data_IF_232367638576
#
_entry.id   IF_232367638576
#
_cell.length_a   1.000
_cell.length_b   1.000
_cell.length_c   1.000
_cell.angle_alpha   90.00
_cell.angle_beta   90.00
_cell.angle_gamma   90.00
#
_symmetry.space_group_name_H-M   'P 1'
#
loop_
_entity.id
_entity.type
_entity.pdbx_description
1 polymer ?
#
# COMPACT_ATOMS: atom_id res chain seq x y z
N UNK A 1 -1.46 -13.96 11.22
CA UNK A 1 -2.45 -13.13 10.00
C UNK A 1 -2.84 -14.39 9.12
N UNK A 2 -1.80 -15.30 8.68
CA UNK A 2 -1.76 -16.35 7.66
C UNK A 2 -3.02 -17.10 8.32
N UNK A 3 -2.25 -17.90 9.16
CA UNK A 3 -3.77 -18.69 9.89
C UNK A 3 -5.06 -18.00 10.27
N UNK A 4 -5.18 -16.73 10.00
CA UNK A 4 -6.55 -15.95 9.89
C UNK A 4 -7.44 -16.14 8.82
N UNK A 5 -6.73 -15.69 8.31
CA UNK A 5 -7.53 -15.96 6.41
C UNK A 5 -7.42 -16.85 6.38
N UNK A 6 -6.88 -18.39 5.99
CA UNK A 6 -7.06 -19.76 6.26
C UNK A 6 -7.96 -20.04 7.03
N UNK A 7 -8.61 -19.67 8.61
CA UNK A 7 -9.65 -20.15 9.20
C UNK A 7 -10.99 -18.67 8.76
N UNK A 8 -10.93 -17.83 8.46
CA UNK A 8 -11.90 -17.17 7.48
C UNK A 8 -12.12 -18.19 5.79
N UNK A 9 -11.58 -18.47 5.03
CA UNK A 9 -11.63 -19.32 4.13
C UNK A 9 -12.42 -20.47 5.05
N UNK A 10 -12.09 -20.73 5.06
CA UNK A 10 -12.60 -22.45 5.73
C UNK A 10 -13.78 -22.27 6.46
N UNK A 11 -14.12 -21.32 7.47
CA UNK A 11 -15.33 -20.86 7.48
C UNK A 11 -17.00 -20.33 7.24
N UNK A 12 -16.24 -20.02 6.06
CA UNK A 12 -16.95 -19.39 4.66
C UNK A 12 -17.26 -20.25 3.62
N UNK A 13 -16.30 -20.36 2.94
CA UNK A 13 -16.28 -20.77 2.17
C UNK A 13 -16.01 -22.49 1.45
N UNK A 14 -16.83 -22.55 0.64
CA UNK A 14 -17.04 -24.10 0.13
C UNK A 14 -15.36 -24.77 -0.71
N UNK A 15 -13.64 -24.49 0.00
CA UNK A 15 -13.06 -24.82 -0.84
C UNK A 15 -11.78 -25.70 -0.41
N UNK A 16 -11.03 -26.36 -1.57
CA UNK A 16 -10.04 -27.20 -0.93
C UNK A 16 -8.93 -26.77 -0.79
N UNK A 17 -8.17 -26.48 0.31
CA UNK A 17 -6.98 -25.95 1.02
C UNK A 17 -5.90 -26.48 1.07
N UNK A 18 -4.83 -26.30 0.56
CA UNK A 18 -3.63 -27.25 1.12
C UNK A 18 -2.75 -26.25 1.67
N UNK A 19 -2.20 -26.74 2.40
CA UNK A 19 -0.93 -25.64 3.53
C UNK A 19 -0.21 -26.37 3.40
N UNK A 20 1.21 -25.66 3.07
CA UNK A 20 2.72 -26.26 3.06
C UNK A 20 3.53 -25.86 3.77
N UNK A 21 3.79 -26.06 5.40
CA UNK A 21 4.29 -25.53 6.18
C UNK A 21 5.94 -25.97 6.23
N UNK A 22 6.23 -25.26 6.94
CA UNK A 22 8.14 -25.31 7.84
C UNK A 22 7.65 -26.12 8.69
N UNK A 23 7.03 -25.76 9.90
CA UNK A 23 6.38 -26.51 11.23
C UNK A 23 4.81 -26.19 11.09
N UNK A 24 3.91 -27.34 11.15
CA UNK A 24 2.76 -26.89 11.66
C UNK A 24 2.49 -26.27 12.97
N UNK A 25 2.05 -25.10 13.08
CA UNK A 25 1.81 -24.24 14.03
C UNK A 25 -0.16 -24.35 14.78
N UNK A 26 -0.48 -24.33 13.58
CA UNK A 26 -1.94 -24.40 13.56
C UNK A 26 -2.64 -25.44 13.08
N UNK A 27 -3.02 -26.45 13.84
CA UNK A 27 -3.92 -27.53 13.47
C UNK A 27 -4.96 -26.88 13.41
N UNK A 28 -5.45 -27.22 12.11
CA UNK A 28 -6.94 -26.50 11.11
C UNK A 28 -7.68 -27.41 10.92
N UNK A 29 -9.15 -27.57 11.42
CA UNK A 29 -10.14 -28.63 11.83
C UNK A 29 -10.94 -28.58 10.17
N UNK A 30 -11.31 -29.45 9.49
CA UNK A 30 -12.49 -29.20 8.72
C UNK A 30 -13.49 -28.42 8.64
N UNK A 31 -14.03 -27.51 8.13
CA UNK A 31 -15.65 -27.07 8.52
C UNK A 31 -16.36 -27.04 7.01
N UNK A 32 -16.04 -25.62 6.25
CA UNK A 32 -16.75 -25.58 4.94
C UNK A 32 -15.82 -25.88 4.10
N UNK A 33 -14.58 -26.37 4.27
CA UNK A 33 -13.21 -26.13 2.73
C UNK A 33 -13.39 -27.71 3.62
N UNK A 34 -12.42 -28.43 2.90
CA UNK A 34 -11.80 -29.54 3.31
C UNK A 34 -9.94 -28.96 3.27
N UNK A 35 -8.90 -29.29 4.31
CA UNK A 35 -8.02 -28.56 4.77
C UNK A 35 -6.95 -29.85 4.84
N UNK A 36 -5.86 -30.01 3.98
CA UNK A 36 -4.72 -31.26 3.86
C UNK A 36 -3.43 -29.96 4.26
N UNK A 37 -2.86 -30.67 5.54
CA UNK A 37 -1.63 -29.72 6.12
C UNK A 37 -0.83 -30.12 5.48
N UNK A 38 0.49 -29.94 5.40
CA UNK A 38 2.10 -30.82 5.39
C UNK A 38 3.04 -30.17 5.77
N UNK A 39 3.55 -30.56 6.23
CA UNK A 39 4.83 -30.32 7.36
C UNK A 39 6.43 -30.49 6.03
N UNK A 40 7.37 -29.76 6.07
CA UNK A 40 8.30 -30.08 5.20
C UNK A 40 9.40 -31.14 6.33
N UNK A 41 10.39 -31.92 6.08
CA UNK A 41 10.76 -32.79 6.09
C UNK A 41 10.44 -33.81 6.79
N UNK A 42 8.74 -33.64 7.11
CA UNK A 42 7.85 -35.15 7.19
C UNK A 42 7.07 -35.54 6.03
N UNK A 43 6.63 -34.71 5.22
CA UNK A 43 5.33 -34.87 4.48
C UNK A 43 5.83 -34.75 2.73
N UNK A 44 6.87 -33.73 2.73
CA UNK A 44 7.74 -33.27 1.48
C UNK A 44 9.72 -33.11 1.83
N UNK A 45 10.26 -33.30 0.77
CA UNK A 45 11.72 -32.68 1.36
C UNK A 45 11.84 -31.08 0.98
N UNK A 46 10.87 -30.33 -0.01
CA UNK A 46 11.40 -28.80 -0.71
C UNK A 46 10.06 -28.43 -0.68
N UNK A 47 9.39 -26.68 -0.64
CA UNK A 47 8.25 -26.33 -0.30
C UNK A 47 8.26 -26.19 -2.59
N UNK A 48 9.26 -26.23 -3.09
CA UNK A 48 8.63 -26.58 -4.30
C UNK A 48 8.59 -27.89 -4.73
N UNK A 49 8.99 -28.63 -4.36
CA UNK A 49 8.03 -30.33 -4.50
C UNK A 49 7.02 -30.67 -4.07
N UNK A 50 6.83 -30.07 -2.50
CA UNK A 50 5.17 -30.07 -2.12
C UNK A 50 4.11 -29.27 -2.96
N UNK A 51 4.74 -28.48 -3.40
CA UNK A 51 3.70 -27.13 -4.46
C UNK A 51 3.78 -28.08 -5.39
N UNK A 52 4.19 -28.41 -6.02
CA UNK A 52 3.92 -29.23 -7.69
C UNK A 52 3.87 -30.57 -7.01
N UNK A 53 3.56 -30.85 -6.08
CA UNK A 53 2.42 -32.24 -6.20
C UNK A 53 0.92 -31.83 -5.29
N UNK A 54 1.20 -30.57 -4.71
CA UNK A 54 -0.49 -29.80 -4.33
C UNK A 54 -1.52 -29.59 -5.32
N UNK A 55 -0.71 -28.93 -6.65
CA UNK A 55 -1.07 -28.52 -8.24
C UNK A 55 -2.11 -29.88 -8.65
N UNK A 56 -1.38 -31.55 -8.16
CA UNK A 56 -2.50 -32.48 -8.70
C UNK A 56 -4.00 -33.04 -8.19
N UNK A 57 -3.50 -32.42 -7.06
CA UNK A 57 -4.95 -32.49 -5.97
C UNK A 57 -6.08 -31.53 -6.38
N UNK A 58 -6.04 -30.66 -7.48
CA UNK A 58 -6.71 -29.63 -7.94
C UNK A 58 -7.28 -28.86 -6.29
N UNK A 59 -6.33 -27.88 -5.64
CA UNK A 59 -6.77 -27.07 -4.68
C UNK A 59 -7.49 -26.06 -5.34
N UNK A 60 -8.38 -25.13 -4.41
CA UNK A 60 -8.56 -24.06 -4.54
C UNK A 60 -7.88 -22.94 -4.23
N UNK A 61 -7.05 -23.18 -3.40
CA UNK A 61 -6.37 -22.15 -2.09
C UNK A 61 -4.86 -23.12 -1.95
N UNK A 62 -3.29 -22.65 -2.12
CA UNK A 62 -2.71 -22.78 -1.62
C UNK A 62 -1.86 -21.78 -0.39
N UNK A 63 -1.27 -22.79 0.30
CA UNK A 63 -0.67 -21.98 1.55
C UNK A 63 0.88 -22.23 1.77
N UNK A 64 1.76 -21.41 1.38
CA UNK A 64 3.38 -21.51 1.45
C UNK A 64 3.89 -21.11 2.61
N UNK A 65 4.32 -21.76 3.70
CA UNK A 65 4.65 -20.85 4.68
C UNK A 65 5.74 -19.96 4.56
N UNK A 66 6.62 -20.14 3.69
CA UNK A 66 6.99 -18.85 3.18
C UNK A 66 8.07 -19.20 2.00
N UNK A 67 8.49 -18.06 1.09
CA UNK A 67 9.53 -18.02 -0.12
C UNK A 67 10.72 -17.61 -0.46
N UNK A 68 11.51 -18.56 -0.20
CA UNK A 68 12.99 -18.30 -0.23
C UNK A 68 13.97 -18.45 -1.08
N UNK A 69 13.22 -19.02 -1.94
CA UNK A 69 13.95 -19.42 -3.53
C UNK A 69 13.29 -19.57 -4.86
N UNK A 70 14.19 -19.19 -5.43
CA UNK A 70 13.59 -18.94 -6.89
C UNK A 70 12.60 -20.50 -7.55
N UNK A 71 12.67 -21.79 -7.45
CA UNK A 71 12.29 -22.65 -7.56
C UNK A 71 10.38 -22.37 -7.09
N UNK A 72 10.75 -21.93 -5.45
CA UNK A 72 9.15 -21.72 -4.82
C UNK A 72 8.84 -20.71 -5.48
N UNK A 73 9.34 -19.53 -5.56
CA UNK A 73 8.29 -18.50 -6.10
C UNK A 73 7.75 -18.66 -7.37
N UNK A 74 8.74 -19.70 -8.25
CA UNK A 74 8.26 -19.71 -10.07
C UNK A 74 7.28 -20.53 -9.96
N UNK A 75 7.01 -21.51 -9.04
CA UNK A 75 5.84 -22.49 -9.22
C UNK A 75 4.99 -21.70 -8.16
N UNK A 76 4.59 -20.92 -7.30
CA UNK A 76 3.59 -20.76 -6.51
C UNK A 76 2.91 -19.31 -7.42
N UNK A 77 3.70 -18.75 -8.09
CA UNK A 77 3.64 -17.32 -9.56
C UNK A 77 2.76 -18.32 -10.48
N UNK A 78 2.98 -19.55 -10.95
CA UNK A 78 2.56 -20.09 -11.89
C UNK A 78 1.30 -20.72 -12.05
N UNK A 79 1.42 -21.28 -10.42
CA UNK A 79 -0.09 -21.49 -9.87
C UNK A 79 -1.01 -20.56 -9.76
N UNK A 80 -0.58 -19.69 -9.24
CA UNK A 80 -1.44 -18.18 -9.04
C UNK A 80 -2.22 -17.85 -10.53
N UNK A 81 -1.17 -18.41 -11.80
CA UNK A 81 -1.39 -17.59 -12.87
C UNK A 81 -2.65 -18.45 -13.51
N UNK A 82 -2.79 -19.76 -12.78
CA UNK A 82 -3.34 -21.07 -13.40
C UNK A 82 -4.95 -21.04 -12.75
N UNK A 83 -4.90 -19.88 -11.87
CA UNK A 83 -6.30 -19.75 -11.28
C UNK A 83 -5.95 -20.23 -9.68
N UNK A 84 -5.72 -20.18 -8.88
CA UNK A 84 -5.23 -20.74 -7.44
C UNK A 84 -4.98 -19.87 -6.79
N UNK A 85 -5.35 -19.59 -5.66
CA UNK A 85 -5.28 -19.01 -5.09
C UNK A 85 -4.11 -18.95 -3.99
N UNK A 86 -3.12 -17.98 -4.33
CA UNK A 86 -1.77 -18.77 -3.52
C UNK A 86 -1.61 -17.91 -2.84
N UNK A 87 -1.66 -17.97 -1.36
CA UNK A 87 -1.31 -17.49 -0.15
C UNK A 87 0.46 -17.73 0.47
N UNK A 88 1.26 -16.72 0.73
CA UNK A 88 2.59 -16.96 0.89
C UNK A 88 2.84 -15.61 2.14
N UNK A 89 3.98 -15.81 2.99
CA UNK A 89 4.88 -14.63 3.74
C UNK A 89 6.00 -14.86 3.52
N UNK A 90 6.80 -13.71 3.61
CA UNK A 90 7.77 -13.18 3.09
C UNK A 90 8.46 -12.19 4.52
N UNK A 91 9.75 -12.21 4.77
CA UNK A 91 9.92 -11.33 6.07
C UNK A 91 10.71 -10.09 5.66
N UNK A 92 9.87 -9.16 5.63
CA UNK A 92 10.01 -7.39 4.94
C UNK A 92 9.33 -6.43 5.51
N UNK A 93 10.01 -5.27 5.41
CA UNK A 93 9.45 -4.39 6.67
C UNK A 93 8.39 -3.42 6.22
N UNK A 94 7.79 -3.85 4.88
CA UNK A 94 6.65 -3.45 4.25
C UNK A 94 6.14 -3.49 2.72
N UNK A 95 4.85 -3.31 2.42
CA UNK A 95 4.41 -3.61 0.76
C UNK A 95 5.52 -3.40 -0.38
N UNK A 96 6.03 -2.60 -0.31
CA UNK A 96 6.92 -2.29 -1.40
C UNK A 96 8.19 -3.38 -1.77
N UNK A 97 8.73 -3.13 -0.50
CA UNK A 97 9.86 -4.16 -0.14
C UNK A 97 9.53 -5.98 -0.52
N UNK A 98 8.17 -6.11 -0.28
CA UNK A 98 7.88 -7.26 -0.53
C UNK A 98 7.73 -7.95 -2.23
N UNK A 99 7.37 -6.89 -2.65
CA UNK A 99 7.93 -7.38 -4.36
C UNK A 99 8.74 -6.73 -4.90
N UNK A 100 9.58 -5.88 -4.51
CA UNK A 100 11.11 -5.96 -5.02
C UNK A 100 12.10 -7.24 -4.37
N UNK A 101 11.85 -7.87 -3.26
CA UNK A 101 12.02 -8.80 -2.58
C UNK A 101 12.15 -9.83 -3.18
N UNK A 102 10.68 -10.37 -3.57
CA UNK A 102 10.44 -11.24 -4.53
C UNK A 102 11.21 -11.51 -6.08
N UNK A 103 11.53 -10.21 -6.36
CA UNK A 103 11.83 -10.20 -7.89
C UNK A 103 13.24 -10.32 -7.91
N UNK A 104 14.43 -9.59 -6.52
CA UNK A 104 15.30 -10.09 -6.38
C UNK A 104 16.57 -10.93 -6.31
N UNK A 105 15.16 -12.04 -5.84
CA UNK A 105 15.66 -13.75 -5.43
C UNK A 105 15.87 -14.06 -6.64
N UNK A 106 15.86 -13.75 -8.16
CA UNK A 106 15.87 -14.01 -9.32
C UNK A 106 17.47 -13.29 -10.33
N UNK A 107 17.98 -13.89 -11.21
CA UNK A 107 19.12 -13.44 -11.89
C UNK A 107 18.18 -12.28 -12.54
N UNK A 108 19.36 -11.42 -13.06
CA UNK A 108 19.05 -10.29 -13.70
C UNK A 108 18.17 -9.95 -14.91
N UNK A 109 18.72 -11.17 -15.66
CA UNK A 109 18.08 -11.81 -16.86
C UNK A 109 17.01 -12.41 -16.84
N UNK A 110 16.01 -12.89 -15.83
CA UNK A 110 15.10 -13.19 -15.43
C UNK A 110 14.28 -12.27 -15.02
N UNK A 111 14.84 -11.06 -13.92
CA UNK A 111 13.72 -10.36 -13.06
C UNK A 111 12.52 -9.52 -13.92
N UNK A 112 12.64 -9.32 -14.99
CA UNK A 112 11.74 -8.48 -16.10
C UNK A 112 10.21 -9.37 -16.40
N UNK A 113 11.05 -10.84 -16.62
CA UNK A 113 10.01 -11.85 -16.44
C UNK A 113 9.41 -11.86 -15.48
N UNK A 114 9.82 -12.55 -14.45
CA UNK A 114 9.31 -12.33 -12.82
C UNK A 114 8.22 -11.16 -12.65
N UNK A 115 9.14 -10.18 -12.96
CA UNK A 115 8.11 -9.06 -12.56
C UNK A 115 6.69 -9.19 -13.08
N UNK A 116 6.87 -9.33 -14.71
CA UNK A 116 5.14 -9.06 -15.22
C UNK A 116 4.44 -10.46 -15.03
N UNK A 117 4.99 -11.51 -14.70
CA UNK A 117 4.30 -12.19 -14.21
C UNK A 117 3.73 -12.36 -12.98
N UNK A 118 4.42 -11.64 -11.56
CA UNK A 118 4.42 -11.51 -10.84
C UNK A 118 3.07 -10.57 -10.52
N UNK A 119 3.20 -9.30 -11.53
CA UNK A 119 2.47 -8.13 -11.74
C UNK A 119 1.00 -9.16 -12.37
N UNK A 120 0.62 -9.63 -12.98
CA UNK A 120 -0.37 -10.24 -13.81
C UNK A 120 -1.45 -11.22 -12.54
N UNK A 121 -0.65 -11.90 -11.82
CA UNK A 121 -0.79 -13.09 -10.62
C UNK A 121 -1.38 -11.92 -9.24
N UNK A 122 -0.38 -11.06 -9.17
CA UNK A 122 -0.58 -10.40 -7.48
C UNK A 122 -2.19 -9.77 -7.26
N UNK A 123 -2.98 -10.38 -6.23
CA UNK A 123 -4.09 -9.87 -5.97
C UNK A 123 -3.80 -8.92 -4.40
N UNK A 124 -2.81 -9.26 -3.97
CA UNK A 124 -2.03 -7.51 -2.53
C UNK A 124 -1.21 -8.37 -1.91
N UNK A 125 -0.47 -7.46 -1.28
CA UNK A 125 0.46 -7.42 -0.52
C UNK A 125 0.06 -6.93 0.98
N UNK A 126 0.33 -7.29 2.35
CA UNK A 126 -0.45 -7.36 3.27
C UNK A 126 0.66 -7.38 4.55
N UNK A 127 1.96 -5.85 4.59
CA UNK A 127 2.74 -5.42 5.72
C UNK A 127 2.30 -5.95 6.76
N UNK A 128 2.55 -6.12 7.91
CA UNK A 128 2.45 -6.17 9.32
C UNK A 128 3.58 -5.44 9.84
N UNK A 129 3.15 -4.76 10.92
CA UNK A 129 3.76 -4.45 12.45
C UNK A 129 3.55 -4.22 13.67
N UNK A 130 3.83 -4.90 14.45
CA UNK A 130 3.44 -5.02 16.07
C UNK A 130 4.19 -4.19 16.81
N UNK A 131 3.04 -3.31 17.31
CA UNK A 131 3.28 -2.15 18.31
C UNK A 131 2.56 -2.22 19.53
N UNK A 132 3.45 -1.72 20.37
CA UNK A 132 3.08 -2.25 22.01
C UNK A 132 1.99 -1.82 22.70
N UNK A 133 1.08 -2.08 23.38
CA UNK A 133 -0.11 -1.62 23.60
C UNK A 133 -0.07 -0.48 25.24
N UNK A 134 -0.70 0.26 24.85
CA UNK A 134 -0.17 1.73 26.18
C UNK A 134 -0.19 1.16 27.31
N UNK A 135 -0.03 0.16 27.86
CA UNK A 135 0.23 -0.40 29.37
C UNK A 135 1.76 -1.89 28.88
N UNK A 136 2.04 -1.81 27.81
CA UNK A 136 3.15 -2.82 27.57
C UNK A 136 2.60 -4.30 27.83
N UNK A 137 1.29 -4.61 27.97
CA UNK A 137 1.60 -5.90 28.29
C UNK A 137 0.59 -6.37 27.22
N UNK A 138 0.97 -6.28 25.63
CA UNK A 138 0.48 -6.75 24.56
C UNK A 138 0.97 -5.96 23.48
N UNK A 139 0.62 -6.54 22.60
CA UNK A 139 1.15 -5.96 20.99
C UNK A 139 0.07 -6.19 20.35
N UNK A 140 -0.37 -4.62 19.52
CA UNK A 140 -1.62 -4.59 18.26
C UNK A 140 -1.13 -4.48 16.99
N UNK A 141 -1.40 -5.37 16.00
CA UNK A 141 -0.82 -5.30 14.63
C UNK A 141 -1.50 -4.12 14.20
N UNK A 142 -0.73 -3.52 12.93
CA UNK A 142 -0.41 -2.38 12.34
C UNK A 142 -0.53 -2.76 10.47
N UNK A 143 -1.18 -2.98 9.85
CA UNK A 143 -1.20 -3.25 8.88
C UNK A 143 -0.84 -1.89 7.68
N UNK A 144 0.09 -2.38 6.48
CA UNK A 144 0.07 -1.64 5.41
C UNK A 144 -0.45 -2.64 4.17
N UNK A 145 -1.15 -2.23 3.42
CA UNK A 145 -2.16 -2.89 2.36
C UNK A 145 -1.96 -2.57 0.98
N UNK A 146 -1.22 -3.22 0.20
CA UNK A 146 -1.66 -2.65 -1.24
C UNK A 146 -2.48 -3.63 -1.99
N UNK A 147 -3.53 -2.81 -2.80
CA UNK A 147 -4.03 -4.39 -3.78
C UNK A 147 -3.33 -4.03 -4.98
N UNK A 148 -3.86 -5.20 -5.92
CA UNK A 148 -3.41 -5.61 -7.22
C UNK A 148 -4.32 -5.39 -8.17
N UNK A 149 -4.62 -3.67 -8.06
CA UNK A 149 -5.13 -2.96 -9.05
C UNK A 149 -4.77 -3.20 -10.63
N UNK A 150 -5.35 -2.72 -11.19
CA UNK A 150 -4.45 -2.71 -12.60
C UNK A 150 -3.45 -1.44 -12.54
N UNK A 151 -3.52 -0.45 -12.28
CA UNK A 151 -2.06 0.14 -11.87
C UNK A 151 -1.05 -0.28 -11.62
N UNK A 152 -1.32 -0.74 -10.31
CA UNK A 152 -0.05 -1.59 -9.44
C UNK A 152 0.25 -2.67 -10.13
N UNK A 153 -0.36 -3.48 -10.30
CA UNK A 153 0.08 -4.68 -11.50
C UNK A 153 0.77 -4.46 -12.84
N UNK A 154 0.24 -2.93 -13.34
CA UNK A 154 1.29 -2.36 -14.43
C UNK A 154 2.91 -2.31 -13.63
N UNK A 155 2.80 -1.09 -12.41
CA UNK A 155 4.06 -0.66 -12.14
C UNK A 155 4.58 -2.15 -11.11
N UNK A 156 3.90 -2.76 -10.65
CA UNK A 156 4.90 -3.72 -10.65
C UNK A 156 5.90 -4.75 -11.74
N UNK A 157 5.35 -4.75 -12.84
CA UNK A 157 5.72 -5.80 -14.27
C UNK A 157 6.60 -4.26 -14.57
N UNK A 158 6.49 -3.32 -14.49
CA UNK A 158 7.22 -2.55 -14.76
C UNK A 158 8.71 -2.44 -13.96
N UNK A 159 8.36 -3.15 -12.78
CA UNK A 159 9.54 -2.71 -11.59
C UNK A 159 9.54 -1.25 -11.18
N UNK A 160 8.68 -0.22 -11.76
CA UNK A 160 8.44 1.16 -10.85
C UNK A 160 8.35 1.26 -9.49
N UNK A 161 8.65 0.79 -8.61
CA UNK A 161 8.83 0.86 -7.03
C UNK A 161 8.23 2.31 -6.68
N UNK A 162 8.60 3.30 -7.33
CA UNK A 162 8.50 4.79 -6.94
C UNK A 162 6.65 5.02 -7.05
N UNK A 163 6.60 4.68 -8.37
CA UNK A 163 5.19 4.78 -8.76
C UNK A 163 4.35 3.68 -8.00
N UNK A 164 4.46 2.54 -7.50
CA UNK A 164 3.81 1.65 -5.92
C UNK A 164 3.74 2.37 -5.17
N UNK A 165 4.88 3.30 -4.71
CA UNK A 165 4.49 4.13 -3.22
C UNK A 165 3.56 4.73 -3.75
N UNK A 166 3.65 5.64 -4.79
CA UNK A 166 2.62 6.47 -5.21
C UNK A 166 0.96 6.27 -5.05
N UNK A 167 1.24 5.22 -5.86
CA UNK A 167 -0.31 3.96 -5.92
C UNK A 167 -0.77 3.72 -5.04
N UNK A 168 0.23 3.55 -3.46
CA UNK A 168 -0.24 2.74 -2.13
C UNK A 168 -0.87 3.84 -1.22
N UNK A 169 -0.20 5.09 -1.53
CA UNK A 169 -1.11 6.01 -0.80
C UNK A 169 -1.71 7.02 -1.41
N UNK A 170 -2.45 6.88 -2.12
CA UNK A 170 -3.53 7.26 -3.41
C UNK A 170 -4.90 6.57 -2.97
N UNK A 171 -4.43 5.05 -3.04
CA UNK A 171 -5.14 4.23 -3.23
C UNK A 171 -6.04 3.74 -2.00
N UNK A 172 -6.33 4.55 -1.48
CA UNK A 172 -7.51 4.77 -0.21
C UNK A 172 -9.02 4.07 -0.65
N UNK A 173 -9.71 4.32 -1.78
CA UNK A 173 -10.80 4.05 -2.38
C UNK A 173 -10.80 2.85 -2.49
N UNK A 174 -9.48 2.21 -3.08
CA UNK A 174 -9.28 0.75 -3.35
C UNK A 174 -9.30 -0.21 -2.15
N UNK A 175 -9.17 0.12 -0.97
CA UNK A 175 -8.67 -0.47 0.12
C UNK A 175 -7.25 -0.33 0.69
N UNK A 176 -6.82 0.39 -0.11
CA UNK A 176 -5.12 0.54 0.69
C UNK A 176 -4.92 1.49 1.38
N UNK A 177 -4.11 0.88 2.19
CA UNK A 177 -3.65 1.59 3.28
C UNK A 177 -2.14 1.95 3.64
N UNK A 178 -0.99 3.12 4.10
CA UNK A 178 0.10 3.14 4.49
C UNK A 178 0.30 2.45 6.02
N UNK A 179 1.04 2.24 6.27
CA UNK A 179 1.73 2.60 8.03
C UNK A 179 1.43 3.61 9.05
N UNK A 180 2.18 4.77 8.17
CA UNK A 180 1.52 5.45 8.51
C UNK A 180 0.08 6.04 8.58
N UNK A 181 -0.75 6.04 7.87
CA UNK A 181 -1.95 6.44 8.08
C UNK A 181 -2.82 4.78 9.12
N UNK A 182 -2.85 4.03 9.23
CA UNK A 182 -2.65 3.24 10.01
C UNK A 182 -2.28 3.50 11.62
N UNK A 183 -0.87 3.67 11.42
CA UNK A 183 -0.56 4.21 13.00
C UNK A 183 -1.18 5.13 13.79
N UNK A 184 -0.94 6.25 12.61
CA UNK A 184 -1.61 7.07 13.17
C UNK A 184 -3.24 6.83 13.76
N UNK A 185 -4.19 6.74 13.25
CA UNK A 185 -5.90 6.04 13.51
C UNK A 185 -5.42 5.40 14.61
N UNK A 186 -4.63 4.44 14.98
CA UNK A 186 -4.21 3.82 16.26
C UNK A 186 -4.13 4.59 17.29
N UNK A 187 -3.37 5.76 17.44
CA UNK A 187 -2.95 6.87 18.52
C UNK A 187 -3.79 7.56 18.68
N UNK A 188 -4.98 7.47 17.80
CA UNK A 188 -6.32 8.90 17.76
C UNK A 188 -7.26 8.00 18.47
N UNK A 189 -7.22 6.50 18.50
CA UNK A 189 -7.79 5.68 19.17
C UNK A 189 -7.34 5.42 20.59
N UNK A 190 -6.48 6.06 20.86
CA UNK A 190 -5.27 5.43 21.93
C UNK A 190 -5.54 4.53 22.27
N UNK A 191 -5.05 3.12 21.10
CA UNK A 191 -4.96 1.91 21.29
C UNK A 191 -3.21 1.40 21.70
N UNK A 192 -2.37 2.71 20.69
CA UNK A 192 -1.09 2.74 20.85
C UNK A 192 -0.65 4.33 21.33
N UNK A 193 0.48 3.78 22.22
CA UNK A 193 1.11 5.40 22.69
C UNK A 193 1.71 6.40 21.51
N UNK A 194 1.47 7.23 21.61
CA UNK A 194 2.53 8.17 20.85
C UNK A 194 4.08 8.16 20.31
N UNK A 195 4.34 7.82 21.42
CA UNK A 195 5.87 7.17 21.45
C UNK A 195 6.50 6.11 20.79
N UNK A 196 5.66 5.42 20.83
CA UNK A 196 5.53 3.81 20.02
C UNK A 196 5.05 3.85 18.71
N UNK A 197 4.04 5.42 18.82
CA UNK A 197 3.77 4.92 17.07
C UNK A 197 4.97 6.35 16.39
N UNK A 198 5.80 6.74 16.84
CA UNK A 198 6.77 7.47 16.25
C UNK A 198 8.33 6.36 15.90
N UNK A 199 7.94 5.40 16.58
CA UNK A 199 9.31 4.10 16.48
C UNK A 199 8.69 3.59 15.12
N UNK A 200 7.67 3.21 15.06
CA UNK A 200 6.96 2.42 14.02
C UNK A 200 6.47 2.90 12.71
N UNK A 201 5.89 4.24 12.74
CA UNK A 201 5.81 4.77 11.59
C UNK A 201 7.33 4.65 10.28
N UNK A 202 6.89 4.44 8.99
CA UNK A 202 7.85 4.93 8.12
C UNK A 202 8.08 6.18 7.74
N UNK A 203 7.51 6.91 8.02
CA UNK A 203 7.71 8.61 7.79
C UNK A 203 7.52 9.53 8.96
N UNK A 204 8.27 9.67 10.18
CA UNK A 204 8.14 10.11 11.71
C UNK A 204 7.57 12.06 10.75
N UNK A 205 8.51 12.45 10.06
CA UNK A 205 7.91 13.61 10.11
C UNK A 205 6.42 14.11 9.33
N UNK A 206 5.90 13.25 8.40
CA UNK A 206 4.48 12.87 8.18
C UNK A 206 3.44 12.91 9.07
N UNK A 207 4.14 12.22 10.24
CA UNK A 207 3.31 11.39 11.24
C UNK A 207 2.68 12.87 12.01
N UNK A 208 4.33 13.39 12.58
CA UNK A 208 4.53 14.56 13.63
C UNK A 208 3.16 16.08 12.94
N UNK A 209 3.54 16.06 11.80
CA UNK A 209 2.44 16.90 10.68
C UNK A 209 1.25 16.66 10.98
N UNK A 210 0.43 15.59 10.63
CA UNK A 210 -0.16 14.88 11.02
C UNK A 210 -0.82 14.88 12.63
N UNK A 211 -0.23 15.08 13.82
CA UNK A 211 -0.29 15.03 14.94
C UNK A 211 -0.64 16.78 15.30
N UNK A 212 0.31 17.11 14.96
CA UNK A 212 0.10 18.93 15.44
C UNK A 212 -1.31 19.33 14.58
N UNK A 213 -1.27 19.49 13.39
CA UNK A 213 -2.31 19.78 12.27
C UNK A 213 -3.74 19.46 12.43
N UNK A 214 -3.89 18.43 12.79
CA UNK A 214 -4.76 17.88 13.41
C UNK A 214 -6.17 17.24 11.91
N UNK A 215 -7.47 17.19 12.65
CA UNK A 215 -8.51 16.57 11.35
C UNK A 215 -8.64 17.27 10.12
N UNK A 216 -7.93 18.39 9.77
CA UNK A 216 -8.57 19.47 8.28
C UNK A 216 -7.75 18.74 7.12
N UNK A 217 -6.85 17.52 7.75
CA UNK A 217 -6.28 16.51 6.79
C UNK A 217 -6.94 15.38 6.48
N UNK A 218 -8.16 14.59 7.65
CA UNK A 218 -8.85 13.85 7.42
C UNK A 218 -9.95 13.47 6.47
N UNK A 219 -9.69 13.98 5.43
CA UNK A 219 -10.72 13.49 4.37
C UNK A 219 -9.53 12.33 3.57
N UNK A 220 -10.93 11.53 3.55
CA UNK A 220 -10.86 9.89 3.13
C UNK A 220 -9.73 9.84 2.50
N UNK A 221 -9.08 10.29 1.56
CA UNK A 221 -8.25 10.30 0.37
C UNK A 221 -6.91 11.06 1.20
N UNK A 222 -6.17 10.16 1.84
CA UNK A 222 -5.15 10.41 2.41
C UNK A 222 -4.29 11.66 1.92
N UNK A 223 -4.09 12.53 2.80
CA UNK A 223 -3.68 13.99 2.59
C UNK A 223 -2.46 14.49 1.67
N UNK A 224 -2.73 14.72 0.33
CA UNK A 224 -2.73 15.04 -0.74
C UNK A 224 -3.45 16.72 -0.49
N UNK A 225 -2.73 17.50 -0.14
CA UNK A 225 -3.15 19.04 -0.46
C UNK A 225 -3.48 18.93 -1.83
N UNK A 226 -4.60 18.74 -2.68
CA UNK A 226 -4.79 18.68 -4.08
C UNK A 226 -5.04 20.43 -4.96
N UNK A 227 -4.19 20.53 -5.58
CA UNK A 227 -4.61 21.45 -6.19
C UNK A 227 -6.10 21.80 -6.98
N UNK A 228 -6.67 20.97 -7.37
CA UNK A 228 -8.44 21.23 -7.73
C UNK A 228 -8.93 21.42 -6.10
N UNK A 229 -8.56 21.05 -5.42
CA UNK A 229 -9.24 21.11 -4.09
C UNK A 229 -9.49 22.82 -3.36
N UNK A 230 -7.75 23.10 -3.77
CA UNK A 230 -7.51 24.46 -3.39
C UNK A 230 -7.97 25.28 -3.82
N UNK A 231 -8.33 24.80 -5.56
CA UNK A 231 -8.90 25.95 -6.41
C UNK A 231 -10.40 25.94 -6.17
N UNK A 232 -10.92 24.68 -5.78
CA UNK A 232 -12.60 24.74 -5.90
C UNK A 232 -12.33 25.10 -4.39
N UNK A 233 -12.11 25.50 -3.39
CA UNK A 233 -12.10 26.01 -1.54
C UNK A 233 -12.01 27.43 -1.97
N UNK A 234 -11.00 27.73 -2.86
CA UNK A 234 -10.46 29.00 -3.31
C UNK A 234 -11.66 30.27 -3.72
N UNK A 235 -12.40 28.97 -4.74
CA UNK A 235 -13.81 29.81 -5.73
C UNK A 235 -15.07 29.73 -4.97
N UNK A 236 -15.17 28.60 -3.73
CA UNK A 236 -16.14 28.68 -2.92
C UNK A 236 -16.63 29.65 -2.18
N UNK A 237 -15.12 30.03 -1.55
CA UNK A 237 -15.13 31.29 -0.28
C UNK A 237 -15.14 32.99 -1.47
N UNK A 238 -14.81 32.63 -2.69
CA UNK A 238 -14.66 34.58 -3.13
C UNK A 238 -13.41 34.72 -2.98
N UNK A 239 -12.26 34.09 -2.94
CA UNK A 239 -11.22 34.66 -3.15
C UNK A 239 -10.45 34.80 -4.47
N UNK A 240 -9.75 36.13 -4.30
CA UNK A 240 -9.41 36.27 -5.64
C UNK A 240 -8.41 35.86 -5.76
N UNK A 241 -7.12 35.54 -5.09
CA UNK A 241 -5.91 34.43 -5.55
C UNK A 241 -5.55 33.37 -4.45
N UNK A 242 -4.99 32.05 -4.55
CA UNK A 242 -4.44 31.75 -4.08
C UNK A 242 -2.99 31.68 -4.05
N UNK A 243 -2.00 31.88 -3.29
CA UNK A 243 -0.66 31.89 -3.00
C UNK A 243 0.10 30.55 -2.44
N UNK A 244 0.79 29.96 -3.19
CA UNK A 244 1.34 28.72 -3.03
C UNK A 244 3.30 29.18 -2.72
N UNK A 245 3.89 29.25 -1.39
CA UNK A 245 5.08 29.41 -1.62
C UNK A 245 5.80 27.94 -0.38
N UNK A 246 7.16 27.62 -0.73
CA UNK A 246 7.89 26.77 -0.21
C UNK A 246 7.98 27.29 1.37
N UNK A 247 7.92 26.50 2.19
CA UNK A 247 7.92 27.02 3.84
C UNK A 247 6.43 28.02 4.51
N UNK A 248 5.41 28.06 3.44
CA UNK A 248 4.49 28.75 3.90
C UNK A 248 2.88 27.67 4.17
N UNK A 249 2.48 28.05 4.50
CA UNK A 249 0.78 27.42 4.52
C UNK A 249 -0.28 27.86 2.84
N UNK A 250 -0.75 27.11 2.52
CA UNK A 250 -1.60 27.65 1.26
C UNK A 250 -2.41 29.25 1.86
N UNK A 251 -2.68 30.07 1.15
CA UNK A 251 -2.49 31.26 1.71
C UNK A 251 -3.79 32.02 0.58
N UNK A 252 -4.79 32.85 0.84
CA UNK A 252 -5.70 33.07 0.04
C UNK A 252 -6.15 34.84 -0.17
N UNK A 253 -6.24 35.10 -0.85
CA UNK A 253 -6.19 36.56 -1.01
C UNK A 253 -7.78 36.84 -0.76
N UNK A 254 -8.30 37.49 0.08
CA UNK A 254 -10.14 37.66 0.23
C UNK A 254 -10.27 39.30 0.68
N UNK A 255 -10.71 39.85 0.05
CA UNK A 255 -11.43 40.93 0.02
C UNK A 255 -10.38 41.99 0.51
N UNK A 256 -9.34 41.55 -0.44
CA UNK A 256 -7.70 42.48 -0.69
C UNK A 256 -7.08 42.08 0.16
N UNK A 257 -7.26 40.92 1.48
CA UNK A 257 -6.34 40.42 2.72
C UNK A 257 -5.92 38.91 2.25
N UNK A 258 -4.36 38.81 2.80
CA UNK A 258 -4.03 37.75 2.66
C UNK A 258 -4.37 36.59 4.21
N UNK A 259 -4.77 35.76 4.00
CA UNK A 259 -5.50 34.65 4.40
C UNK A 259 -4.90 33.19 4.69
N UNK A 260 -3.90 32.72 5.62
CA UNK A 260 -3.59 31.74 5.82
C UNK A 260 -4.41 30.61 5.98
N UNK A 261 -4.22 29.13 5.26
CA UNK A 261 -5.11 28.20 5.60
C UNK A 261 -4.62 27.43 6.68
N UNK A 262 -5.63 26.60 7.44
CA UNK A 262 -5.38 26.29 8.48
C UNK A 262 -4.49 24.88 8.07
N UNK A 263 -3.56 24.82 6.90
CA UNK A 263 -2.76 23.68 6.56
C UNK A 263 -1.21 23.89 6.74
N UNK A 264 -0.48 22.87 6.77
CA UNK A 264 1.00 22.52 6.84
C UNK A 264 1.68 23.59 5.82
N UNK A 265 2.75 23.98 6.24
CA UNK A 265 3.60 24.84 5.25
C UNK A 265 4.35 23.87 4.07
N UNK A 266 3.87 24.19 3.34
CA UNK A 266 4.53 23.38 1.98
C UNK A 266 5.97 23.35 1.67
N UNK A 267 6.18 21.57 1.59
CA UNK A 267 7.52 21.73 1.30
C UNK A 267 7.83 22.06 -0.35
N UNK A 268 9.04 21.75 -0.27
CA UNK A 268 9.53 22.01 -1.97
C UNK A 268 8.99 20.70 -2.78
N UNK A 269 8.66 19.34 -2.42
CA UNK A 269 8.15 18.57 -3.02
C UNK A 269 6.82 18.72 -3.36
N UNK A 270 5.93 19.36 -1.63
CA UNK A 270 4.35 19.71 -2.33
C UNK A 270 4.26 20.49 -3.18
N UNK A 271 5.05 21.77 -3.46
CA UNK A 271 4.66 22.95 -4.56
C UNK A 271 4.98 22.88 -5.47
N UNK A 272 5.88 21.40 -5.86
CA UNK A 272 6.55 20.91 -7.06
C UNK A 272 5.03 19.82 -7.68
N UNK A 273 5.13 19.48 -6.73
CA UNK A 273 3.66 17.96 -6.90
C UNK A 273 2.53 18.94 -7.08
N UNK A 274 1.90 20.21 -6.38
CA UNK A 274 0.72 20.91 -6.59
C UNK A 274 0.61 21.38 -7.73
N UNK A 275 1.70 22.02 -8.40
CA UNK A 275 1.92 22.49 -10.12
C UNK A 275 2.20 21.27 -10.92
N UNK A 276 2.64 20.38 -10.93
CA UNK A 276 2.86 19.20 -11.69
C UNK A 276 1.36 18.56 -12.34
N UNK A 277 0.54 18.03 -10.91
CA UNK A 277 -0.65 17.64 -11.25
C UNK A 277 -1.45 18.16 -11.97
N UNK A 278 -1.61 19.75 -12.41
CA UNK A 278 -1.86 20.82 -13.23
C UNK A 278 -1.12 20.69 -14.65
N UNK A 279 -0.42 20.41 -14.48
CA UNK A 279 0.26 20.73 -16.16
C UNK A 279 0.13 19.46 -16.79
N UNK A 280 -0.03 19.83 -18.56
CA UNK A 280 0.28 18.66 -19.60
C UNK A 280 1.72 18.38 -19.93
N UNK A 281 1.77 17.05 -19.90
CA UNK A 281 3.56 16.80 -20.53
C UNK A 281 4.01 17.77 -20.79
N UNK A 282 3.62 18.76 -22.17
CA UNK A 282 4.01 19.65 -22.96
C UNK A 282 4.52 20.88 -21.99
N UNK A 283 3.18 21.22 -21.12
CA UNK A 283 3.62 22.72 -20.05
C UNK A 283 4.62 21.80 -19.38
N UNK A 284 4.58 21.05 -18.41
CA UNK A 284 6.00 20.56 -17.99
C UNK A 284 7.20 20.91 -18.60
N UNK A 285 7.52 20.27 -19.49
CA UNK A 285 9.00 20.22 -20.29
C UNK A 285 9.06 21.93 -20.56
N UNK A 286 7.68 22.70 -21.11
CA UNK A 286 7.82 24.22 -20.97
C UNK A 286 8.74 25.08 -19.59
N UNK A 287 7.82 24.76 -18.73
CA UNK A 287 8.06 24.88 -17.25
C UNK A 287 9.55 24.59 -16.51
N UNK A 288 9.61 23.55 -16.69
CA UNK A 288 11.21 22.70 -16.60
C UNK A 288 12.43 24.08 -16.86
N UNK A 289 12.10 24.03 -18.49
CA UNK A 289 12.60 24.67 -19.22
C UNK A 289 12.89 26.61 -19.11
N UNK A 290 11.62 27.40 -18.90
CA UNK A 290 11.68 28.35 -18.84
C UNK A 290 11.60 28.93 -17.26
N UNK A 291 11.37 28.13 -16.31
CA UNK A 291 11.00 28.49 -14.76
C UNK A 291 10.01 28.96 -14.63
N UNK A 292 9.09 29.62 -15.39
CA UNK A 292 7.35 30.26 -15.54
C UNK A 292 6.42 29.69 -16.66
N UNK A 293 5.25 30.11 -16.42
CA UNK A 293 4.43 28.97 -17.33
C UNK A 293 3.29 29.87 -16.56
N UNK A 294 2.70 30.37 -17.44
CA UNK A 294 0.95 31.10 -17.68
C UNK A 294 0.19 29.94 -18.50
N UNK A 295 -0.81 29.75 -17.29
CA UNK A 295 -2.09 28.50 -18.14
C UNK A 295 -3.56 29.25 -17.93
N UNK A 296 -4.07 28.86 -18.31
CA UNK A 296 -5.46 28.65 -17.59
C UNK A 296 -5.98 27.24 -17.15
N UNK A 297 -7.16 27.48 -16.11
CA UNK A 297 -7.33 25.95 -15.57
C UNK A 297 -9.19 25.90 -15.59
N UNK A 298 -9.97 25.14 -16.07
CA UNK A 298 -10.85 25.00 -15.55
C UNK A 298 -11.27 23.96 -14.84
N UNK A 299 -11.99 24.89 -13.52
CA UNK A 299 -12.20 23.78 -12.72
C UNK A 299 -14.11 23.75 -12.41
N UNK A 300 -14.55 22.48 -12.75
CA UNK A 300 -16.02 21.80 -12.48
C UNK A 300 -15.96 21.93 -11.19
N UNK A 301 -17.30 23.18 -10.96
CA UNK A 301 -18.12 22.57 -9.85
C UNK A 301 -19.12 22.14 -9.81
N UNK A 302 -19.19 20.65 -9.45
CA UNK A 302 -20.76 19.98 -8.95
C UNK A 302 -21.58 21.07 -8.18
N UNK A 303 -22.32 21.86 -8.57
CA UNK A 303 -23.38 22.76 -8.06
C UNK A 303 -24.63 21.79 -7.79
N UNK A 304 -24.62 20.80 -6.61
CA UNK A 304 -25.80 20.13 -5.96
C UNK A 304 -26.18 20.93 -5.11
#
# INVERSE_FOLDING_TARGET
TLAAMVKYINANLKKHIITLEDRIEYILEDQRSIITQRELNSDAVSFADALRSALREAPNVIVIGEMRDTDTVSTAVAAAMSGHLVLSTLHTSDAIQSVERVIDLFPEDQRMQVATDLGNALVGVIAQRLIPTPTHDGMIPAFEILIGTPPVRKLVGERDYSGLEDALRRGGESGMQTFNRTIYRMTKEHLIAEEDALKAVTNPDEFRRRSVYGTAVDSEDGMFIDMRRLLRSAVKIGASDLHLSCGAPPTLRLNGELRALELPPLTPSDTQRLLFSVLTPRQRVEFEEKREIDLALSVTMNIG
#
